data_IF_358602606950
#
_entry.id   IF_358602606950
#
_cell.length_a   1.000
_cell.length_b   1.000
_cell.length_c   1.000
_cell.angle_alpha   90.00
_cell.angle_beta   90.00
_cell.angle_gamma   90.00
#
_symmetry.space_group_name_H-M   'P 1'
#
loop_
_entity.id
_entity.type
_entity.pdbx_description
1 polymer ?
#
# COMPACT_ATOMS: atom_id res chain seq x y z
N UNK A 1 11.01 -8.36 33.87
CA UNK A 1 9.90 -8.85 35.48
C UNK A 1 8.79 -9.72 35.30
N UNK A 2 8.35 -10.43 34.26
CA UNK A 2 7.73 -11.63 33.76
C UNK A 2 8.06 -12.52 34.90
N UNK A 3 9.39 -12.97 35.11
CA UNK A 3 10.59 -13.84 35.93
C UNK A 3 9.93 -13.49 37.31
N UNK A 4 10.33 -12.13 37.29
CA UNK A 4 10.65 -11.44 39.03
C UNK A 4 9.51 -11.69 39.76
N UNK A 5 7.73 -11.36 38.97
CA UNK A 5 6.81 -11.28 40.03
C UNK A 5 5.92 -12.64 39.32
N UNK A 6 4.54 -12.66 40.64
CA UNK A 6 3.74 -13.83 39.74
C UNK A 6 2.98 -12.94 38.28
N UNK A 7 2.09 -13.73 37.43
CA UNK A 7 1.08 -13.38 36.90
C UNK A 7 0.29 -11.92 36.78
N UNK A 8 -0.17 -11.90 37.90
CA UNK A 8 -0.83 -11.12 38.26
C UNK A 8 -0.43 -9.64 38.07
N UNK A 9 0.52 -9.38 38.97
CA UNK A 9 1.81 -8.48 39.41
C UNK A 9 2.14 -7.96 37.75
N UNK A 10 2.65 -8.85 37.14
CA UNK A 10 3.35 -8.84 35.87
C UNK A 10 2.26 -8.12 34.87
N UNK A 11 1.01 -8.35 35.03
CA UNK A 11 0.00 -7.83 34.21
C UNK A 11 -0.48 -6.46 34.59
N UNK A 12 -0.67 -6.18 36.04
CA UNK A 12 -0.66 -4.71 36.75
C UNK A 12 0.38 -3.94 36.18
N UNK A 13 1.99 -4.39 36.20
CA UNK A 13 2.78 -3.94 35.73
C UNK A 13 2.61 -3.38 34.16
N UNK A 14 2.68 -3.95 33.15
CA UNK A 14 1.89 -3.59 32.07
C UNK A 14 0.35 -2.93 31.83
N UNK A 15 -0.41 -2.66 32.62
CA UNK A 15 -1.21 -1.97 32.77
C UNK A 15 -1.16 -0.62 32.92
N UNK A 16 -0.46 -0.04 33.80
CA UNK A 16 0.10 1.00 33.90
C UNK A 16 -0.27 2.50 33.40
N UNK A 17 -0.09 2.10 31.49
CA UNK A 17 -0.51 3.55 30.85
C UNK A 17 -1.72 3.35 31.04
N UNK A 18 -3.31 3.10 31.14
CA UNK A 18 -4.38 2.88 31.43
C UNK A 18 -4.98 3.52 32.96
N UNK A 19 -3.73 4.25 33.60
CA UNK A 19 -3.93 4.82 34.35
C UNK A 19 -5.09 6.05 34.52
N UNK A 20 -6.31 6.23 34.87
CA UNK A 20 -6.85 7.52 34.91
C UNK A 20 -6.79 9.12 35.74
N UNK A 21 -6.01 8.80 36.81
CA UNK A 21 -5.78 9.96 37.87
C UNK A 21 -4.77 9.69 38.51
N UNK A 22 -4.49 11.00 39.06
CA UNK A 22 -3.13 10.95 40.23
C UNK A 22 -3.57 10.23 41.48
N UNK A 23 -4.86 9.82 41.55
CA UNK A 23 -4.62 9.20 42.75
C UNK A 23 -4.50 7.67 42.73
N UNK A 24 -5.29 7.04 41.61
CA UNK A 24 -4.71 5.64 41.08
C UNK A 24 -3.31 6.02 40.52
N UNK A 25 -2.46 6.58 40.37
CA UNK A 25 -1.66 7.00 39.87
C UNK A 25 -0.52 6.43 40.87
N UNK A 26 -0.49 7.18 42.35
CA UNK A 26 -0.15 7.50 43.54
C UNK A 26 -0.32 5.83 44.04
N UNK A 27 -1.80 5.31 44.19
CA UNK A 27 -2.25 3.66 44.64
C UNK A 27 -0.75 2.85 43.47
N UNK A 28 -0.29 3.24 41.99
CA UNK A 28 0.38 2.18 41.17
C UNK A 28 1.68 2.78 41.88
N UNK A 29 2.22 3.74 42.35
CA UNK A 29 3.40 4.03 42.86
C UNK A 29 3.89 3.19 44.76
N UNK A 30 2.59 3.13 45.02
CA UNK A 30 2.86 2.26 46.22
C UNK A 30 2.78 0.99 46.17
N UNK A 31 2.14 0.60 44.88
CA UNK A 31 2.14 -1.20 44.80
C UNK A 31 3.30 -1.20 44.32
N UNK A 32 4.15 -0.71 43.57
CA UNK A 32 5.58 -0.92 42.52
C UNK A 32 6.46 -1.20 43.86
N UNK A 33 6.38 0.41 44.71
CA UNK A 33 7.46 0.07 45.98
C UNK A 33 6.86 -1.65 46.93
N UNK A 34 5.77 -1.89 47.08
CA UNK A 34 5.31 -2.63 47.64
C UNK A 34 5.76 -4.25 47.43
N UNK A 35 6.30 -4.64 46.03
CA UNK A 35 7.04 -5.54 45.30
C UNK A 35 7.92 -5.99 46.08
N UNK A 36 9.07 -4.37 46.46
CA UNK A 36 10.20 -5.21 46.89
C UNK A 36 11.42 -5.62 46.10
N UNK A 37 10.81 -5.64 44.80
CA UNK A 37 12.28 -5.78 43.95
C UNK A 37 12.98 -4.61 43.40
N UNK A 38 14.22 -4.48 43.26
CA UNK A 38 15.23 -3.36 43.15
C UNK A 38 15.07 -2.85 42.01
N UNK A 39 14.83 -3.84 41.18
CA UNK A 39 15.33 -3.95 39.19
C UNK A 39 13.70 -2.95 39.16
N UNK A 40 12.56 -3.14 38.98
CA UNK A 40 10.94 -2.98 39.29
C UNK A 40 11.37 -1.44 39.73
N UNK A 41 11.32 -1.04 41.36
CA UNK A 41 11.11 -0.33 42.16
C UNK A 41 12.24 0.98 40.94
N UNK A 42 13.39 0.64 40.74
CA UNK A 42 14.46 1.84 39.80
C UNK A 42 13.67 2.18 38.41
N UNK A 43 13.26 1.15 38.02
CA UNK A 43 12.61 1.47 36.31
C UNK A 43 11.37 2.18 36.72
N UNK A 44 10.55 2.12 37.85
CA UNK A 44 9.62 3.06 38.09
C UNK A 44 10.18 4.44 38.61
N UNK A 45 11.34 4.72 39.51
CA UNK A 45 12.10 5.59 40.47
C UNK A 45 12.45 6.39 38.81
N UNK A 46 12.83 5.60 37.88
CA UNK A 46 13.48 6.49 36.81
C UNK A 46 12.18 6.98 36.16
N UNK A 47 10.85 6.40 35.85
CA UNK A 47 9.71 7.06 35.08
C UNK A 47 9.65 8.81 36.14
N UNK A 48 9.56 8.26 37.62
CA UNK A 48 9.26 9.38 38.37
C UNK A 48 10.34 10.76 38.33
N UNK A 49 11.56 10.64 38.13
CA UNK A 49 12.31 11.25 38.26
C UNK A 49 12.87 11.85 36.81
N UNK A 50 12.10 11.81 36.08
CA UNK A 50 11.91 12.40 34.53
C UNK A 50 10.74 12.74 34.52
N UNK A 51 10.45 13.64 34.67
CA UNK A 51 8.96 14.09 34.66
C UNK A 51 8.16 14.58 33.63
N UNK A 52 8.76 14.13 32.07
CA UNK A 52 8.38 14.35 31.22
C UNK A 52 7.96 12.56 30.27
N UNK A 53 8.24 11.21 30.76
CA UNK A 53 8.22 10.28 30.49
C UNK A 53 7.02 9.97 30.86
N UNK A 54 6.65 9.97 32.35
CA UNK A 54 4.85 9.93 32.83
C UNK A 54 3.62 10.61 31.83
N UNK A 55 3.66 11.71 31.30
CA UNK A 55 2.71 12.16 30.76
C UNK A 55 3.02 11.81 29.05
N UNK A 56 3.71 11.00 28.82
CA UNK A 56 4.27 10.51 27.56
C UNK A 56 3.68 9.16 27.21
N UNK A 57 3.62 8.49 29.00
CA UNK A 57 2.87 7.39 28.54
C UNK A 57 1.71 6.88 29.53
N UNK A 58 0.83 7.97 29.84
CA UNK A 58 -0.25 7.88 30.58
C UNK A 58 -0.79 9.16 30.07
N UNK A 59 -2.10 8.73 29.43
CA UNK A 59 -3.12 9.91 29.26
C UNK A 59 -3.63 10.90 30.04
N UNK A 60 -4.13 10.42 31.23
CA UNK A 60 -4.75 11.32 32.11
C UNK A 60 -3.53 12.65 32.97
N UNK A 61 -2.34 12.18 32.58
CA UNK A 61 -1.32 12.77 33.23
C UNK A 61 -0.83 13.81 31.93
N UNK A 62 -1.26 13.95 31.11
CA UNK A 62 -0.86 14.31 29.26
C UNK A 62 -1.50 15.46 29.45
N UNK A 63 -0.60 16.87 28.88
CA UNK A 63 -1.34 17.64 28.94
C UNK A 63 -1.98 18.03 27.29
N UNK A 64 -2.10 16.90 26.73
CA UNK A 64 -2.71 17.04 25.91
C UNK A 64 -4.28 17.20 25.39
N UNK A 65 -4.63 17.62 24.83
CA UNK A 65 -6.21 17.40 24.46
C UNK A 65 -6.61 15.99 24.17
N UNK A 66 -7.69 15.09 25.12
CA UNK A 66 -8.32 13.96 25.22
C UNK A 66 -8.31 13.39 23.57
N UNK A 67 -8.65 14.49 22.80
CA UNK A 67 -9.22 13.98 21.11
C UNK A 67 -8.22 14.10 20.52
N UNK A 68 -7.15 14.91 20.65
CA UNK A 68 -5.94 15.33 20.26
C UNK A 68 -4.99 13.81 20.54
N UNK A 69 -5.06 13.38 22.31
CA UNK A 69 -4.30 11.89 22.09
C UNK A 69 -5.37 11.01 21.25
N UNK A 70 -6.25 10.61 21.15
CA UNK A 70 -6.96 9.64 20.60
C UNK A 70 -6.63 9.51 19.26
N UNK A 71 -6.80 10.78 18.17
CA UNK A 71 -6.41 10.67 16.94
C UNK A 71 -4.83 10.57 16.92
N UNK A 72 -4.11 10.52 17.69
CA UNK A 72 -2.66 10.48 17.63
C UNK A 72 -2.47 8.63 17.29
N UNK A 73 -1.88 8.50 16.01
CA UNK A 73 -1.74 6.75 15.88
C UNK A 73 -1.16 6.24 17.39
N UNK A 74 -1.65 4.79 17.35
CA UNK A 74 -0.35 4.21 18.79
C UNK A 74 0.58 4.00 18.10
N UNK A 75 0.62 3.70 16.11
CA UNK A 75 2.19 3.17 15.83
C UNK A 75 3.06 4.55 15.58
N UNK A 76 2.67 5.66 16.34
CA UNK A 76 3.83 6.56 15.74
C UNK A 76 4.26 7.29 17.18
N UNK A 77 6.06 6.40 17.18
CA UNK A 77 6.32 6.78 18.72
C UNK A 77 6.89 8.21 18.69
N UNK A 78 6.18 9.07 19.52
CA UNK A 78 6.29 10.26 19.18
C UNK A 78 7.71 10.93 20.02
N UNK A 79 8.03 9.74 20.31
CA UNK A 79 10.16 9.77 21.16
C UNK A 79 10.52 9.39 19.53
N UNK A 80 10.33 8.87 18.78
CA UNK A 80 10.67 9.00 17.42
C UNK A 80 11.09 9.93 16.52
N UNK A 81 9.69 10.73 16.98
CA UNK A 81 9.40 11.77 15.65
C UNK A 81 9.84 13.26 16.33
N UNK A 82 9.72 13.13 17.65
CA UNK A 82 11.27 14.09 18.84
C UNK A 82 12.39 14.08 18.21
N UNK A 83 12.73 12.99 18.43
CA UNK A 83 14.37 12.53 17.71
C UNK A 83 14.78 13.19 16.25
N UNK A 84 13.81 13.24 15.34
CA UNK A 84 13.50 13.52 14.03
C UNK A 84 13.73 14.98 14.18
N UNK A 85 12.87 15.36 14.57
CA UNK A 85 12.32 16.98 15.10
C UNK A 85 13.62 17.92 15.49
N UNK A 86 14.00 17.44 16.47
CA UNK A 86 15.22 17.97 17.65
C UNK A 86 16.22 17.43 16.29
N UNK A 87 16.24 16.69 15.58
CA UNK A 87 17.60 16.53 15.08
C UNK A 87 17.68 17.32 13.67
N UNK A 88 16.49 17.67 13.40
CA UNK A 88 15.65 18.75 12.26
C UNK A 88 16.47 20.30 12.55
N UNK A 89 15.87 20.57 14.02
CA UNK A 89 16.23 21.83 14.65
C UNK A 89 17.33 22.27 15.10
N UNK A 90 17.67 20.93 15.89
CA UNK A 90 19.47 21.72 16.64
C UNK A 90 20.51 21.21 15.87
N UNK A 91 20.34 20.15 14.94
CA UNK A 91 21.52 20.20 13.90
C UNK A 91 22.38 19.11 14.69
N UNK A 92 22.44 18.20 15.86
CA UNK A 92 23.37 17.13 16.12
C UNK A 92 23.60 16.38 15.13
N UNK A 93 25.08 16.72 14.66
CA UNK A 93 25.61 15.92 13.66
C UNK A 93 26.15 16.86 12.31
N UNK A 94 25.65 18.73 12.37
CA UNK A 94 26.32 19.12 11.54
C UNK A 94 27.57 19.29 11.04
N UNK A 95 27.98 19.24 9.79
CA UNK A 95 29.46 19.07 9.64
C UNK A 95 29.68 20.92 10.04
N UNK A 96 30.83 20.84 10.58
CA UNK A 96 31.58 22.28 10.84
C UNK A 96 31.44 23.70 9.82
N UNK A 97 30.93 23.22 8.70
CA UNK A 97 30.63 24.21 7.23
C UNK A 97 29.22 24.70 7.83
N UNK A 98 28.41 23.92 8.03
CA UNK A 98 27.47 23.67 8.19
C UNK A 98 27.52 24.48 9.32
N UNK A 99 27.74 24.38 10.27
CA UNK A 99 27.71 25.38 12.17
C UNK A 99 28.21 26.98 11.66
N UNK A 100 29.24 27.13 11.10
CA UNK A 100 29.34 28.18 9.98
C UNK A 100 28.78 28.97 9.23
N UNK A 101 28.03 28.18 8.98
CA UNK A 101 27.10 28.74 7.89
C UNK A 101 25.90 29.56 8.61
N UNK A 102 25.89 28.55 9.64
CA UNK A 102 24.47 29.07 10.42
C UNK A 102 24.57 30.08 11.87
N UNK A 103 25.83 30.59 11.63
CA UNK A 103 26.42 31.30 12.72
C UNK A 103 26.39 32.91 11.77
N UNK A 104 26.89 32.64 10.39
CA UNK A 104 26.85 33.92 10.13
C UNK A 104 25.38 34.10 9.27
N UNK A 105 24.52 33.41 9.50
CA UNK A 105 23.54 34.10 9.18
C UNK A 105 22.12 34.90 10.45
N UNK A 106 23.36 35.32 11.73
CA UNK A 106 22.33 36.17 12.59
C UNK A 106 21.85 37.57 12.05
N UNK A 107 21.68 37.69 11.16
CA UNK A 107 21.02 38.87 10.64
C UNK A 107 19.98 38.30 10.05
N UNK A 108 20.25 37.42 9.53
CA UNK A 108 18.43 36.57 9.24
C UNK A 108 17.08 36.57 9.97
N UNK A 109 17.47 36.53 11.68
CA UNK A 109 16.78 36.53 12.75
C UNK A 109 16.20 37.55 13.38
N UNK A 110 16.42 38.67 12.45
CA UNK A 110 15.56 39.67 12.40
C UNK A 110 14.60 40.19 11.91
N UNK A 111 15.06 39.44 10.45
CA UNK A 111 13.60 39.60 9.37
C UNK A 111 12.81 38.42 9.37
N UNK A 112 13.13 37.35 9.91
CA UNK A 112 12.56 36.59 9.67
C UNK A 112 12.37 35.55 8.24
N UNK A 113 12.85 36.13 7.45
CA UNK A 113 13.34 35.97 6.29
C UNK A 113 14.64 35.59 5.67
N UNK A 114 15.03 33.93 5.53
CA UNK A 114 15.95 33.10 5.29
C UNK A 114 16.50 33.80 4.09
N UNK A 115 17.68 34.89 3.74
CA UNK A 115 18.16 34.96 2.61
C UNK A 115 18.75 34.22 1.66
N UNK A 116 17.69 33.01 1.33
CA UNK A 116 18.12 31.75 0.32
C UNK A 116 18.60 32.45 -0.87
N UNK A 117 19.75 32.33 -1.52
CA UNK A 117 19.79 32.52 -2.67
C UNK A 117 19.32 32.22 -3.94
N UNK A 118 19.17 30.71 -3.85
CA UNK A 118 18.05 29.97 -4.38
C UNK A 118 16.99 30.05 -4.02
N UNK A 119 16.22 31.32 -3.62
CA UNK A 119 15.07 31.39 -3.26
C UNK A 119 14.05 32.73 -3.17
N UNK A 120 14.97 33.60 -4.07
CA UNK A 120 14.49 34.81 -4.94
C UNK A 120 13.19 34.77 -5.32
N UNK A 121 11.96 35.97 -5.26
CA UNK A 121 10.95 35.51 -5.96
C UNK A 121 10.53 35.34 -7.45
N UNK A 122 11.97 35.63 -8.00
CA UNK A 122 12.51 34.95 -9.84
C UNK A 122 12.48 33.55 -9.75
N UNK A 123 13.06 32.88 -8.96
CA UNK A 123 13.31 31.61 -9.06
C UNK A 123 12.14 30.80 -8.55
N UNK A 124 11.29 31.08 -7.92
CA UNK A 124 10.27 30.76 -7.14
C UNK A 124 9.11 30.66 -8.79
N UNK A 125 8.78 31.95 -9.51
CA UNK A 125 8.19 32.33 -10.68
C UNK A 125 8.62 31.32 -11.51
N UNK A 126 10.48 31.55 -11.80
CA UNK A 126 10.12 30.00 -13.21
C UNK A 126 9.81 28.38 -12.37
N UNK A 127 10.30 28.31 -11.30
CA UNK A 127 9.96 26.62 -10.71
C UNK A 127 8.30 26.44 -11.09
N UNK A 128 7.78 27.61 -10.57
CA UNK A 128 5.99 27.62 -10.69
C UNK A 128 5.86 27.36 -12.05
N UNK A 129 6.68 28.06 -12.58
CA UNK A 129 5.91 28.14 -14.70
C UNK A 129 6.09 26.69 -14.66
N UNK A 130 7.58 26.59 -14.60
CA UNK A 130 7.87 25.13 -14.55
C UNK A 130 7.65 23.32 -14.11
N UNK A 131 6.70 23.83 -13.21
CA UNK A 131 5.76 22.59 -12.54
C UNK A 131 4.67 22.93 -13.75
N UNK A 132 3.73 23.90 -14.13
CA UNK A 132 2.99 23.79 -14.67
C UNK A 132 3.16 23.66 -16.17
N UNK A 133 4.50 24.15 -17.11
CA UNK A 133 4.51 23.19 -18.25
C UNK A 133 4.50 21.99 -17.94
N UNK A 134 5.63 21.13 -17.21
CA UNK A 134 5.73 19.91 -16.61
C UNK A 134 4.59 19.18 -17.01
N UNK A 135 3.41 19.61 -16.21
CA UNK A 135 1.98 19.08 -15.53
C UNK A 135 1.09 19.29 -16.97
N UNK A 136 0.94 20.24 -17.54
CA UNK A 136 0.52 20.72 -19.12
C UNK A 136 0.87 19.34 -19.76
N UNK A 137 2.02 19.43 -19.80
CA UNK A 137 2.97 18.48 -20.87
C UNK A 137 2.27 16.42 -20.85
N UNK A 138 2.76 16.60 -19.57
CA UNK A 138 2.61 14.82 -18.81
C UNK A 138 0.61 14.76 -19.33
N UNK A 139 -0.16 15.71 -18.99
CA UNK A 139 -1.55 15.45 -19.38
C UNK A 139 -1.77 15.46 -21.02
N UNK A 140 -0.87 16.46 -21.46
CA UNK A 140 -1.02 15.66 -23.36
C UNK A 140 -0.77 14.87 -23.21
N UNK A 141 0.44 14.24 -22.77
CA UNK A 141 1.07 12.54 -23.02
C UNK A 141 -0.09 11.52 -22.81
N UNK A 142 -0.93 11.77 -21.70
CA UNK A 142 -1.58 10.86 -21.13
C UNK A 142 -3.09 11.03 -21.77
N UNK A 143 -3.52 11.84 -22.30
CA UNK A 143 -4.12 12.20 -23.30
C UNK A 143 -4.24 11.05 -24.85
N UNK A 144 -2.96 11.73 -25.29
CA UNK A 144 -2.24 11.01 -26.19
C UNK A 144 -2.34 9.32 -26.31
N UNK A 145 -1.76 8.92 -24.98
CA UNK A 145 -1.65 7.26 -25.03
C UNK A 145 -3.42 6.92 -24.84
N UNK A 146 -3.84 7.35 -23.87
CA UNK A 146 -5.29 7.13 -23.61
C UNK A 146 -6.22 7.18 -25.32
N UNK A 147 -5.94 7.76 -26.18
CA UNK A 147 -6.71 8.03 -27.72
C UNK A 147 -6.09 6.80 -28.58
N UNK A 148 -4.65 6.83 -28.19
CA UNK A 148 -3.81 5.48 -28.93
C UNK A 148 -4.63 4.16 -28.56
N UNK A 149 -4.55 3.80 -27.20
CA UNK A 149 -5.08 2.89 -26.59
C UNK A 149 -6.69 2.38 -27.16
N UNK A 150 -7.71 3.69 -26.98
CA UNK A 150 -9.16 3.45 -27.71
C UNK A 150 -8.77 3.25 -29.37
N UNK A 151 -7.77 3.69 -30.07
CA UNK A 151 -7.71 2.97 -31.17
C UNK A 151 -7.68 1.78 -31.54
N UNK A 152 -6.26 1.12 -30.87
CA UNK A 152 -5.94 -0.04 -30.49
C UNK A 152 -7.18 -1.08 -30.18
N UNK A 153 -7.97 -0.49 -29.13
CA UNK A 153 -8.84 -1.60 -28.67
C UNK A 153 -9.96 -1.41 -30.06
N UNK A 154 -10.54 -0.63 -30.73
CA UNK A 154 -11.39 -0.46 -31.52
C UNK A 154 -10.57 -1.52 -32.92
N UNK A 155 -9.65 -1.14 -33.14
CA UNK A 155 -8.81 -2.32 -34.06
C UNK A 155 -9.00 -3.17 -33.70
N UNK A 156 -8.95 -3.81 -32.78
CA UNK A 156 -8.72 -5.40 -32.23
C UNK A 156 -10.25 -5.82 -31.85
N UNK A 157 -10.83 -5.47 -31.59
CA UNK A 157 -12.69 -5.07 -31.97
C UNK A 157 -12.81 -5.62 -33.31
N UNK A 158 -11.95 -4.87 -34.59
CA UNK A 158 -13.14 -5.12 -35.43
C UNK A 158 -12.13 -6.51 -36.25
N UNK A 159 -11.14 -6.30 -35.84
CA UNK A 159 -10.15 -7.90 -36.75
C UNK A 159 -10.96 -9.29 -35.43
N UNK A 160 -11.33 -8.74 -34.12
CA UNK A 160 -12.05 -10.15 -33.37
C UNK A 160 -13.51 -10.56 -34.27
N UNK A 161 -13.81 -9.48 -35.00
CA UNK A 161 -15.27 -9.78 -35.76
C UNK A 161 -15.06 -10.00 -37.06
N UNK A 162 -13.95 -9.94 -37.51
CA UNK A 162 -13.81 -10.50 -39.02
C UNK A 162 -13.36 -11.95 -38.71
N UNK A 163 -12.54 -12.22 -38.11
CA UNK A 163 -12.05 -13.90 -37.70
C UNK A 163 -13.50 -14.12 -37.17
N UNK A 164 -14.30 -13.93 -36.57
CA UNK A 164 -15.41 -14.52 -36.43
C UNK A 164 -16.28 -14.97 -37.40
N UNK A 165 -16.70 -13.99 -38.72
CA UNK A 165 -17.17 -13.63 -39.91
C UNK A 165 -16.68 -15.43 -40.38
N UNK A 166 -14.80 -15.13 -40.50
CA UNK A 166 -13.97 -15.95 -41.05
C UNK A 166 -14.47 -17.40 -40.72
N UNK A 167 -14.21 -17.59 -39.68
CA UNK A 167 -14.51 -18.78 -39.28
C UNK A 167 -15.80 -19.51 -39.21
N UNK A 168 -17.20 -18.78 -39.16
CA UNK A 168 -18.29 -19.03 -39.81
C UNK A 168 -18.09 -19.52 -41.06
N UNK A 169 -17.14 -18.55 -42.44
CA UNK A 169 -17.26 -19.67 -43.56
C UNK A 169 -16.94 -20.28 -43.58
N UNK A 170 -15.84 -20.77 -43.44
CA UNK A 170 -15.01 -22.16 -43.03
C UNK A 170 -15.67 -23.03 -42.88
N UNK A 171 -16.71 -23.09 -41.34
CA UNK A 171 -17.51 -24.00 -41.31
C UNK A 171 -18.25 -24.16 -42.04
N UNK A 172 -19.18 -23.47 -42.59
CA UNK A 172 -19.71 -23.33 -43.89
C UNK A 172 -19.24 -24.12 -44.81
N UNK A 173 -18.20 -23.53 -45.66
CA UNK A 173 -17.58 -24.28 -46.82
C UNK A 173 -17.19 -25.96 -46.21
N UNK A 174 -17.06 -26.05 -44.76
CA UNK A 174 -16.38 -27.31 -44.40
C UNK A 174 -17.85 -28.48 -44.65
N UNK A 175 -18.74 -27.90 -44.08
CA UNK A 175 -20.56 -28.32 -44.40
C UNK A 175 -20.51 -28.86 -45.72
N UNK A 176 -20.59 -27.92 -47.19
CA UNK A 176 -20.77 -28.17 -48.22
C UNK A 176 -19.93 -29.09 -48.48
N UNK A 177 -18.29 -29.80 -48.23
CA UNK A 177 -17.71 -30.34 -48.93
C UNK A 177 -17.74 -31.51 -48.29
N UNK A 178 -18.23 -31.85 -46.89
CA UNK A 178 -18.72 -33.27 -46.23
C UNK A 178 -20.17 -33.63 -47.11
N UNK A 179 -21.22 -32.51 -47.44
CA UNK A 179 -22.51 -32.65 -47.98
C UNK A 179 -21.74 -33.46 -49.45
N UNK A 180 -20.88 -32.61 -49.98
CA UNK A 180 -20.82 -33.16 -51.59
C UNK A 180 -19.67 -33.96 -51.88
N UNK A 181 -19.16 -34.78 -50.70
CA UNK A 181 -18.78 -36.12 -50.95
C UNK A 181 -19.47 -37.13 -50.12
N UNK A 182 -20.72 -36.76 -49.31
CA UNK A 182 -21.20 -37.98 -49.11
C UNK A 182 -22.82 -38.31 -50.30
N UNK A 183 -23.03 -37.44 -50.96
CA UNK A 183 -23.58 -37.13 -52.21
C UNK A 183 -22.61 -38.01 -53.24
N UNK A 184 -21.99 -37.87 -53.08
CA UNK A 184 -20.61 -38.32 -54.12
C UNK A 184 -20.57 -39.91 -53.51
N UNK A 185 -21.10 -40.91 -52.55
CA UNK A 185 -20.91 -41.82 -52.24
C UNK A 185 -22.58 -42.92 -52.41
N UNK A 186 -23.35 -41.83 -52.09
CA UNK A 186 -24.58 -42.49 -52.62
C UNK A 186 -24.88 -42.82 -54.00
N UNK A 187 -24.36 -42.34 -55.22
CA UNK A 187 -24.42 -42.86 -56.21
C UNK A 187 -23.39 -44.06 -56.43
N UNK A 188 -22.40 -44.13 -55.87
CA UNK A 188 -21.31 -45.26 -55.83
C UNK A 188 -21.94 -46.63 -55.26
N UNK A 189 -23.01 -46.61 -54.40
CA UNK A 189 -23.60 -47.47 -53.55
C UNK A 189 -25.00 -48.48 -54.17
N UNK A 190 -25.26 -47.49 -55.39
CA UNK A 190 -26.84 -48.04 -56.22
C UNK A 190 -26.55 -49.00 -57.09
N UNK A 191 -25.14 -49.28 -57.67
CA UNK A 191 -24.73 -49.75 -58.70
C UNK A 191 -24.12 -51.16 -58.53
N UNK A 192 -24.25 -51.89 -56.68
CA UNK A 192 -24.30 -53.36 -57.08
C UNK A 192 -25.00 -54.24 -55.91
N UNK A 193 -26.21 -54.28 -56.08
CA UNK A 193 -26.76 -55.66 -56.07
C UNK A 193 -26.75 -56.90 -56.75
N UNK A 194 -25.71 -57.66 -57.14
CA UNK A 194 -26.08 -58.86 -57.91
C UNK A 194 -26.22 -59.64 -56.89
N UNK A 195 -27.58 -59.95 -57.14
CA UNK A 195 -28.65 -60.68 -56.13
C UNK A 195 -28.33 -62.73 -57.03
N UNK A 196 -27.62 -62.87 -56.24
CA UNK A 196 -27.15 -64.83 -56.67
C UNK A 196 -28.60 -65.49 -56.04
N UNK A 197 -29.85 -66.06 -56.82
CA UNK A 197 -30.55 -66.95 -56.48
C UNK A 197 -29.70 -68.50 -55.83
N UNK A 198 -29.82 -68.79 -54.74
CA UNK A 198 -29.62 -70.05 -54.40
C UNK A 198 -31.08 -71.08 -55.05
N UNK A 199 -30.39 -71.96 -55.61
CA UNK A 199 -31.89 -72.80 -55.77
C UNK A 199 -31.15 -74.41 -54.94
N UNK A 200 -32.13 -74.81 -54.10
CA UNK A 200 -32.37 -75.99 -53.44
C UNK A 200 -32.73 -77.23 -53.71
N UNK A 201 -31.74 -78.47 -54.30
CA UNK A 201 -32.78 -79.24 -54.65
C UNK A 201 -32.80 -79.97 -53.20
N UNK A 202 -33.41 -81.14 -53.15
CA UNK A 202 -34.70 -81.73 -52.21
C UNK A 202 -34.57 -83.08 -52.72
N UNK A 203 -33.86 -84.27 -52.84
CA UNK A 203 -34.26 -85.44 -52.84
C UNK A 203 -34.01 -85.77 -51.35
N UNK A 204 -35.12 -87.00 -50.86
CA UNK A 204 -35.92 -87.64 -51.87
C UNK A 204 -37.15 -88.66 -50.71
N UNK A 205 -37.72 -89.46 -50.97
CA UNK A 205 -38.03 -90.41 -50.88
C UNK A 205 -39.05 -91.24 -49.57
#
# INVERSE_FOLDING_TARGET
FRAMVNAADFARLTDFTYIDSDVTLAKFSEFVYSLGKKEITNWWKHKEMNAWIIPCLIKSQSAFPPDVWDSTPSTTNTNEAQHAWTNAQTGTKLSVVEALIRRVNSMSLRTGILANPNNEIVHRMARNGQRHTASARKSRESRQLTDVSKELQMRLSAEVKKHRESTELTKALKAQLKAAKEGSSEILTASSSGRVQTVSARSGK
#
